data_IF_535887149936
#
_entry.id   IF_535887149936
#
_cell.length_a   1.000
_cell.length_b   1.000
_cell.length_c   1.000
_cell.angle_alpha   90.00
_cell.angle_beta   90.00
_cell.angle_gamma   90.00
#
_symmetry.space_group_name_H-M   'P 1'
#
loop_
_entity.id
_entity.type
_entity.pdbx_description
1 polymer ?
#
# COMPACT_ATOMS: atom_id res chain seq x y z
N UNK A 1 15.35 -5.17 -29.78
CA UNK A 1 15.72 -4.19 -28.76
C UNK A 1 16.12 -4.78 -27.58
N UNK A 2 17.99 -4.04 -27.24
CA UNK A 2 18.00 -4.55 -26.20
C UNK A 2 17.91 -4.09 -24.82
N UNK A 3 17.39 -4.75 -23.66
CA UNK A 3 16.98 -4.30 -22.40
C UNK A 3 18.62 -3.54 -21.35
N UNK A 4 18.56 -2.06 -21.27
CA UNK A 4 20.10 -2.36 -20.37
C UNK A 4 20.39 -3.09 -18.75
N UNK A 5 19.78 -2.78 -17.73
CA UNK A 5 19.20 -3.70 -16.61
C UNK A 5 17.68 -3.22 -15.75
N UNK A 6 17.62 -4.92 -15.43
CA UNK A 6 15.95 -4.31 -14.49
C UNK A 6 16.09 -3.35 -13.74
N UNK A 7 15.79 -1.64 -13.83
CA UNK A 7 16.16 -0.45 -12.77
C UNK A 7 14.30 -0.04 -12.71
N UNK A 8 14.36 0.53 -11.48
CA UNK A 8 13.05 1.33 -11.71
C UNK A 8 13.92 2.66 -10.85
N UNK A 9 13.18 4.23 -11.61
CA UNK A 9 13.62 5.10 -11.10
C UNK A 9 12.61 5.91 -9.80
N UNK A 10 12.89 5.63 -9.34
CA UNK A 10 12.38 6.79 -7.80
C UNK A 10 12.28 8.38 -7.83
N UNK A 11 12.17 9.15 -7.54
CA UNK A 11 12.85 10.60 -6.90
C UNK A 11 14.29 10.87 -7.68
N UNK A 12 14.91 10.39 -8.96
CA UNK A 12 16.03 10.29 -9.45
C UNK A 12 16.88 9.62 -9.07
N UNK A 13 16.73 8.47 -7.78
CA UNK A 13 17.60 7.63 -7.68
C UNK A 13 17.41 6.02 -8.67
N UNK A 14 18.14 5.79 -9.12
CA UNK A 14 18.06 4.46 -9.79
C UNK A 14 17.93 3.26 -9.15
N UNK A 15 17.34 2.53 -9.05
CA UNK A 15 17.05 1.40 -8.13
C UNK A 15 16.87 0.01 -8.41
N UNK A 16 17.92 -1.16 -8.76
CA UNK A 16 17.75 -2.47 -9.64
C UNK A 16 16.90 -3.50 -8.42
N UNK A 17 15.66 -3.53 -9.11
CA UNK A 17 15.40 -5.09 -8.98
C UNK A 17 16.16 -6.50 -8.74
N UNK A 18 16.25 -7.10 -7.52
CA UNK A 18 16.50 -8.21 -7.28
C UNK A 18 16.40 -9.12 -6.71
N UNK A 19 17.06 -10.46 -6.63
CA UNK A 19 16.58 -11.33 -5.99
C UNK A 19 17.19 -12.38 -4.76
N UNK A 20 16.80 -12.56 -4.00
CA UNK A 20 17.11 -12.84 -2.78
C UNK A 20 16.64 -14.12 -2.43
N UNK A 21 17.27 -15.18 -2.07
CA UNK A 21 16.82 -16.67 -1.54
C UNK A 21 15.08 -16.81 -1.65
N UNK A 22 14.22 -15.56 -1.75
CA UNK A 22 12.65 -15.94 -1.75
C UNK A 22 12.36 -15.52 -2.75
N UNK A 23 11.44 -15.46 -2.78
CA UNK A 23 10.22 -15.46 -4.09
C UNK A 23 9.64 -13.72 -4.09
N UNK A 24 9.80 -12.43 -3.01
CA UNK A 24 10.16 -11.12 -3.26
C UNK A 24 11.44 -10.35 -3.73
N UNK A 25 10.74 -9.56 -4.76
CA UNK A 25 11.58 -8.82 -5.35
C UNK A 25 12.29 -7.75 -4.17
N UNK A 26 13.23 -7.66 -4.60
CA UNK A 26 14.48 -6.34 -3.43
C UNK A 26 14.65 -5.31 -4.60
N UNK A 27 14.96 -4.06 -3.89
CA UNK A 27 15.65 -2.99 -4.32
C UNK A 27 17.29 -3.04 -3.79
N UNK A 28 18.16 -2.89 -4.64
CA UNK A 28 19.34 -1.97 -4.33
C UNK A 28 19.88 -0.95 -5.63
N UNK A 29 20.35 -0.23 -4.10
CA UNK A 29 20.42 1.45 -4.73
C UNK A 29 21.99 1.07 -5.77
N UNK A 30 22.19 2.31 -6.41
CA UNK A 30 23.40 2.80 -6.62
C UNK A 30 24.00 2.92 -5.25
N UNK A 31 26.14 2.53 -6.08
CA UNK A 31 26.86 2.25 -4.71
C UNK A 31 28.17 2.95 -4.88
N UNK A 32 28.40 4.42 -4.56
CA UNK A 32 29.72 5.08 -4.45
C UNK A 32 30.76 4.74 -3.87
N UNK A 33 30.54 3.52 -2.81
CA UNK A 33 31.67 2.67 -2.03
C UNK A 33 32.40 1.89 -3.38
N UNK A 34 33.57 1.47 -2.60
CA UNK A 34 34.51 0.11 -3.04
C UNK A 34 33.89 -1.11 -3.25
N UNK A 35 32.70 -1.32 -2.43
CA UNK A 35 31.97 -2.66 -2.54
C UNK A 35 30.89 -2.88 -3.16
N UNK A 36 30.70 -1.75 -4.48
CA UNK A 36 30.39 -1.97 -5.21
C UNK A 36 29.99 -3.30 -6.46
N UNK A 37 28.89 -3.56 -6.75
CA UNK A 37 28.75 -5.18 -7.54
C UNK A 37 28.33 -4.66 -9.24
N UNK A 38 28.55 -5.83 -9.77
CA UNK A 38 27.58 -5.95 -10.93
C UNK A 38 26.22 -6.97 -10.78
N UNK A 39 25.30 -6.46 -11.82
CA UNK A 39 24.00 -6.51 -11.41
C UNK A 39 23.78 -8.18 -11.54
N UNK A 40 24.92 -8.80 -12.27
CA UNK A 40 24.92 -10.40 -12.37
C UNK A 40 26.23 -10.83 -11.65
N UNK A 41 26.23 -12.09 -11.06
CA UNK A 41 27.43 -12.03 -10.55
C UNK A 41 28.34 -13.11 -11.91
N UNK A 42 29.77 -13.02 -12.02
CA UNK A 42 29.95 -13.55 -12.73
C UNK A 42 30.89 -14.39 -12.45
N UNK A 43 30.48 -15.71 -12.46
CA UNK A 43 31.01 -17.12 -12.03
C UNK A 43 31.53 -17.69 -11.00
N UNK A 44 30.64 -18.09 -9.92
CA UNK A 44 31.02 -18.57 -8.64
C UNK A 44 31.00 -20.46 -9.17
N UNK A 45 31.60 -21.43 -8.28
CA UNK A 45 31.46 -22.67 -8.73
C UNK A 45 30.48 -23.58 -8.13
N UNK A 46 29.26 -22.80 -7.59
CA UNK A 46 28.02 -23.18 -7.37
C UNK A 46 27.08 -23.16 -8.57
N UNK A 47 27.31 -22.18 -9.17
CA UNK A 47 26.42 -22.15 -10.52
C UNK A 47 26.50 -22.46 -12.14
N UNK A 48 26.01 -23.27 -12.34
CA UNK A 48 26.93 -23.79 -14.25
C UNK A 48 26.55 -22.36 -14.51
N UNK A 49 27.72 -22.90 -15.79
CA UNK A 49 28.23 -21.42 -16.49
C UNK A 49 27.23 -20.71 -16.97
N UNK A 50 27.25 -19.14 -16.80
CA UNK A 50 26.70 -18.44 -17.40
C UNK A 50 26.81 -18.16 -18.87
N UNK A 51 25.54 -18.14 -19.60
CA UNK A 51 26.10 -17.90 -21.42
C UNK A 51 27.00 -16.68 -21.18
N UNK A 52 28.00 -17.23 -22.36
CA UNK A 52 28.60 -15.73 -22.75
C UNK A 52 28.24 -14.83 -23.29
N UNK A 53 26.70 -14.65 -23.53
CA UNK A 53 25.71 -13.96 -23.74
C UNK A 53 24.14 -14.35 -23.44
N UNK A 54 23.92 -13.00 -22.66
CA UNK A 54 22.76 -13.08 -22.05
C UNK A 54 22.34 -12.22 -23.38
N UNK A 55 20.95 -13.26 -23.79
CA UNK A 55 20.41 -12.28 -25.10
C UNK A 55 18.97 -11.40 -24.45
N UNK A 56 18.55 -10.80 -24.99
CA UNK A 56 17.87 -9.26 -24.38
C UNK A 56 18.34 -8.44 -24.01
N UNK A 57 19.80 -8.82 -23.00
CA UNK A 57 20.46 -7.42 -22.63
C UNK A 57 21.76 -6.81 -22.74
N UNK A 58 22.09 -5.40 -22.90
CA UNK A 58 23.62 -4.67 -22.51
C UNK A 58 23.89 -5.54 -21.46
N UNK A 59 25.20 -6.78 -22.00
CA UNK A 59 25.97 -7.26 -21.06
C UNK A 59 27.17 -6.41 -20.67
N UNK A 60 27.52 -5.08 -21.22
CA UNK A 60 28.14 -4.06 -20.28
C UNK A 60 27.96 -3.23 -19.37
N UNK A 61 26.79 -3.47 -19.50
CA UNK A 61 25.82 -2.52 -18.38
C UNK A 61 25.57 -3.84 -17.50
N UNK A 62 25.02 -4.89 -17.58
CA UNK A 62 24.87 -5.98 -16.71
C UNK A 62 26.48 -6.32 -15.76
N UNK A 63 27.46 -6.11 -16.40
CA UNK A 63 28.29 -6.08 -15.54
C UNK A 63 29.22 -5.60 -14.95
N UNK A 64 28.67 -4.02 -15.38
CA UNK A 64 29.20 -2.45 -14.58
C UNK A 64 28.97 -2.99 -13.05
N UNK A 65 29.96 -2.66 -12.08
CA UNK A 65 29.69 -2.45 -10.71
C UNK A 65 29.27 -1.22 -10.32
N UNK A 66 28.18 -1.26 -10.07
CA UNK A 66 27.97 0.04 -9.38
C UNK A 66 26.54 -0.06 -8.67
N UNK A 67 26.05 -1.02 -8.48
CA UNK A 67 25.19 -1.67 -7.37
C UNK A 67 25.20 -2.22 -5.72
N UNK A 68 25.08 -1.42 -4.76
CA UNK A 68 25.12 -1.91 -3.42
C UNK A 68 24.61 -3.53 -3.20
N UNK A 69 26.23 -4.34 -2.58
CA UNK A 69 26.00 -5.15 -2.30
C UNK A 69 24.83 -5.65 -1.35
N UNK A 70 23.93 -4.78 -0.71
CA UNK A 70 22.87 -4.92 0.06
C UNK A 70 21.73 -4.32 -0.93
N UNK A 71 20.53 -4.87 -0.34
CA UNK A 71 19.62 -4.35 -0.40
C UNK A 71 18.98 -2.87 0.30
N UNK A 72 18.04 -2.52 -0.05
CA UNK A 72 17.62 -1.33 1.01
C UNK A 72 17.34 -1.78 2.17
N UNK A 73 16.04 -2.80 2.35
CA UNK A 73 16.08 -3.87 3.74
C UNK A 73 17.91 -4.08 3.94
N UNK A 74 18.44 -4.02 4.17
CA UNK A 74 19.75 -4.82 4.27
C UNK A 74 19.94 -6.26 4.23
N UNK A 75 19.50 -7.02 3.39
CA UNK A 75 20.03 -8.49 2.88
C UNK A 75 20.66 -8.09 1.98
N UNK A 76 21.66 -9.10 1.93
CA UNK A 76 22.30 -9.46 1.13
C UNK A 76 21.79 -10.03 -0.55
N UNK A 77 21.89 -9.73 -1.91
CA UNK A 77 20.99 -10.55 -2.78
C UNK A 77 21.96 -11.37 -3.76
N UNK A 78 21.33 -12.26 -4.74
CA UNK A 78 22.07 -12.79 -5.50
C UNK A 78 22.46 -12.54 -7.01
N UNK A 79 21.48 -12.16 -7.69
CA UNK A 79 21.11 -11.38 -8.95
C UNK A 79 19.85 -10.36 -9.05
N UNK A 80 20.55 -9.74 -10.12
CA UNK A 80 19.49 -9.06 -10.32
C UNK A 80 18.17 -9.40 -10.49
N UNK A 81 16.76 -9.05 -10.58
CA UNK A 81 15.86 -10.31 -11.31
C UNK A 81 15.52 -9.70 -12.20
N UNK A 82 14.93 -11.01 -13.25
CA UNK A 82 14.86 -10.84 -14.79
C UNK A 82 13.17 -9.67 -14.73
N UNK A 83 14.46 -8.64 -15.92
CA UNK A 83 12.94 -7.73 -16.53
C UNK A 83 12.32 -7.87 -18.13
N UNK A 84 11.88 -6.79 -18.81
CA UNK A 84 11.80 -7.12 -19.92
C UNK A 84 12.54 -7.91 -21.17
N UNK A 85 14.16 -7.77 -20.79
CA UNK A 85 14.98 -8.90 -21.63
C UNK A 85 14.96 -10.31 -21.59
N UNK A 86 14.10 -10.38 -20.35
CA UNK A 86 14.05 -11.69 -20.19
C UNK A 86 14.83 -12.65 -19.23
N UNK A 87 15.00 -13.81 -18.85
CA UNK A 87 15.33 -14.84 -17.70
C UNK A 87 16.88 -15.07 -18.10
N UNK A 88 17.48 -15.08 -17.96
CA UNK A 88 18.69 -15.37 -17.86
C UNK A 88 19.05 -16.98 -16.62
N UNK A 89 18.39 -16.94 -15.80
CA UNK A 89 18.59 -18.66 -15.62
C UNK A 89 16.64 -18.93 -15.41
N UNK A 90 16.59 -20.97 -15.49
CA UNK A 90 15.61 -21.44 -15.67
C UNK A 90 14.45 -21.21 -14.53
N UNK A 91 15.03 -20.58 -13.35
CA UNK A 91 14.20 -20.98 -12.55
C UNK A 91 13.21 -19.30 -12.34
N UNK A 92 13.52 -18.18 -12.73
CA UNK A 92 13.34 -16.86 -12.84
C UNK A 92 12.13 -16.54 -13.48
N UNK A 93 11.33 -15.62 -12.61
CA UNK A 93 10.13 -15.18 -13.38
C UNK A 93 10.32 -13.86 -13.45
N UNK A 94 10.07 -13.24 -14.45
CA UNK A 94 9.89 -11.95 -14.77
C UNK A 94 9.19 -11.28 -13.72
N UNK A 95 10.28 -10.05 -13.25
CA UNK A 95 9.50 -9.30 -11.73
C UNK A 95 9.53 -8.11 -12.56
N UNK A 96 8.47 -6.99 -13.10
CA UNK A 96 8.93 -5.49 -13.10
C UNK A 96 8.67 -4.62 -11.99
N UNK A 97 8.51 -5.21 -10.50
CA UNK A 97 8.00 -4.17 -9.69
C UNK A 97 8.23 -4.46 -7.94
N UNK A 98 8.76 -4.32 -7.46
CA UNK A 98 9.90 -4.28 -6.08
C UNK A 98 8.03 -5.48 -5.23
N UNK A 99 8.33 -5.93 -5.01
CA UNK A 99 7.25 -6.37 -3.96
C UNK A 99 7.63 -6.40 -2.20
N UNK A 100 8.99 -6.94 -1.78
CA UNK A 100 9.65 -6.34 -0.28
C UNK A 100 9.15 -5.48 0.09
N UNK A 101 8.09 -5.42 0.81
CA UNK A 101 7.48 -4.53 2.17
C UNK A 101 8.75 -3.61 2.41
N UNK A 102 9.32 -4.28 3.23
CA UNK A 102 10.60 -3.48 3.82
C UNK A 102 11.28 -2.50 3.08
N UNK A 103 11.70 -2.53 1.65
CA UNK A 103 12.43 -2.23 0.59
C UNK A 103 11.18 -0.75 0.71
N UNK A 104 10.20 -0.92 -0.03
CA UNK A 104 9.29 0.23 -0.50
C UNK A 104 8.83 0.75 1.13
N UNK A 105 8.97 0.37 2.05
CA UNK A 105 8.57 1.22 2.95
C UNK A 105 10.46 2.41 3.30
N UNK A 106 11.12 1.61 3.03
CA UNK A 106 12.25 2.69 2.83
C UNK A 106 12.13 3.77 1.66
N UNK A 107 11.79 2.92 0.56
CA UNK A 107 11.19 4.37 -0.38
C UNK A 107 10.07 4.82 -0.02
N UNK A 108 8.93 4.89 0.60
CA UNK A 108 8.19 6.13 1.08
C UNK A 108 8.99 6.93 1.88
N UNK A 109 9.84 6.58 2.62
CA UNK A 109 10.30 7.59 3.53
C UNK A 109 11.26 8.56 2.76
N UNK A 110 11.32 8.45 1.37
CA UNK A 110 12.06 9.13 0.30
C UNK A 110 11.14 10.59 -0.24
N UNK A 111 9.93 10.30 0.05
CA UNK A 111 8.54 11.33 -0.52
C UNK A 111 8.47 12.35 0.81
N UNK A 112 8.39 13.43 0.11
CA UNK A 112 7.92 14.69 1.42
C UNK A 112 6.89 13.97 1.95
N UNK A 113 7.36 14.51 3.20
CA UNK A 113 5.45 13.92 4.30
C UNK A 113 4.85 15.15 4.17
N UNK A 114 3.47 14.26 3.58
CA UNK A 114 2.35 15.30 2.59
C UNK A 114 1.63 15.87 4.50
N UNK A 115 1.96 17.06 4.14
CA UNK A 115 1.44 18.13 5.04
C UNK A 115 0.11 17.72 5.94
N UNK A 116 -0.32 17.65 7.12
CA UNK A 116 -2.08 17.32 7.35
C UNK A 116 -3.10 18.17 6.96
N UNK A 117 -3.62 18.38 6.17
CA UNK A 117 -4.63 19.48 5.62
C UNK A 117 -5.68 19.90 6.68
N UNK A 118 -5.85 21.65 6.65
CA UNK A 118 -6.42 21.90 7.69
C UNK A 118 -8.29 21.26 7.79
N UNK A 119 -8.63 21.27 8.95
CA UNK A 119 -9.78 20.17 8.92
C UNK A 119 -9.33 18.61 9.35
N UNK A 120 -8.35 18.46 9.16
CA UNK A 120 -8.05 17.08 9.72
C UNK A 120 -8.74 16.46 10.99
N UNK A 121 -8.32 17.33 12.08
CA UNK A 121 -8.41 17.02 13.45
C UNK A 121 -9.97 16.49 13.23
N UNK A 122 -10.92 17.83 12.81
CA UNK A 122 -12.33 17.96 12.99
C UNK A 122 -12.69 16.58 12.11
N UNK A 123 -12.59 16.58 10.50
CA UNK A 123 -13.05 15.15 10.22
C UNK A 123 -12.82 13.81 11.62
N UNK A 124 -11.60 13.67 12.04
CA UNK A 124 -11.43 12.78 12.33
C UNK A 124 -12.20 12.26 13.64
N UNK A 125 -12.12 13.75 14.40
CA UNK A 125 -13.40 13.62 15.81
C UNK A 125 -14.88 13.79 15.18
N UNK A 126 -15.35 13.67 14.21
CA UNK A 126 -16.65 13.48 13.54
C UNK A 126 -17.12 12.25 13.06
N UNK A 127 -15.66 11.52 12.30
CA UNK A 127 -15.91 10.29 12.33
C UNK A 127 -15.64 9.29 13.62
N UNK A 128 -14.91 10.17 14.43
CA UNK A 128 -15.47 9.32 16.05
C UNK A 128 -16.35 9.17 16.75
N UNK A 129 -17.28 10.38 16.22
CA UNK A 129 -18.66 10.44 17.24
C UNK A 129 -19.70 9.85 16.29
N UNK A 130 -19.31 9.43 14.62
CA UNK A 130 -19.97 8.30 13.89
C UNK A 130 -19.74 6.67 14.53
N UNK A 131 -18.90 6.85 14.31
CA UNK A 131 -18.12 5.41 15.46
C UNK A 131 -18.73 5.34 16.45
N UNK A 132 -18.91 5.78 17.25
CA UNK A 132 -19.40 6.24 18.83
C UNK A 132 -20.79 5.84 18.74
N UNK A 133 -21.71 6.24 17.26
CA UNK A 133 -22.60 5.82 17.62
C UNK A 133 -23.55 4.81 17.07
N UNK A 134 -22.81 4.35 16.11
CA UNK A 134 -23.18 3.47 14.99
C UNK A 134 -22.02 2.10 15.12
N UNK A 135 -21.07 1.95 16.10
CA UNK A 135 -20.25 1.63 16.17
C UNK A 135 -18.76 1.10 14.80
N UNK A 136 -19.53 1.89 13.67
CA UNK A 136 -18.66 2.07 12.55
C UNK A 136 -19.09 3.18 12.02
N UNK A 137 -18.18 3.69 10.73
CA UNK A 137 -18.06 4.56 9.76
C UNK A 137 -17.45 4.33 8.81
N UNK A 138 -17.82 5.04 7.84
CA UNK A 138 -16.64 5.22 6.80
C UNK A 138 -16.50 6.75 5.79
N UNK A 139 -15.39 6.96 5.72
CA UNK A 139 -15.22 8.29 5.12
C UNK A 139 -14.65 8.32 3.20
N UNK A 140 -15.37 9.14 3.12
CA UNK A 140 -15.13 9.06 1.27
C UNK A 140 -14.70 10.05 0.58
N UNK A 141 -13.62 9.91 -0.36
CA UNK A 141 -12.85 11.07 -1.43
C UNK A 141 -12.03 11.25 -0.13
N UNK A 142 -11.48 10.54 0.67
CA UNK A 142 -9.70 10.76 1.25
C UNK A 142 -8.61 10.56 0.09
N UNK A 143 -8.20 11.59 -0.65
CA UNK A 143 -6.95 11.48 -1.22
C UNK A 143 -5.84 10.90 -0.83
N UNK A 144 -5.26 9.75 -1.78
CA UNK A 144 -4.57 8.84 -0.91
C UNK A 144 -3.37 8.86 -0.15
N UNK A 145 -2.49 10.11 -0.35
CA UNK A 145 -1.37 10.64 0.01
C UNK A 145 -2.02 10.74 1.39
N UNK A 146 -3.33 11.29 1.91
CA UNK A 146 -3.57 11.68 3.29
C UNK A 146 -4.75 10.27 4.10
N UNK A 147 -4.43 9.73 3.32
CA UNK A 147 -5.52 8.17 3.67
C UNK A 147 -4.86 7.38 5.38
N UNK A 148 -2.99 7.51 5.50
CA UNK A 148 -2.64 6.76 6.49
C UNK A 148 -2.71 7.95 7.71
N UNK A 149 -2.66 9.23 7.54
CA UNK A 149 -2.62 10.29 8.40
C UNK A 149 -3.92 10.24 8.78
N UNK A 150 -5.00 10.56 8.20
CA UNK A 150 -6.44 10.42 8.51
C UNK A 150 -6.62 8.79 9.02
N UNK A 151 -6.28 7.94 9.13
CA UNK A 151 -6.06 7.15 9.83
C UNK A 151 -6.08 6.80 11.53
N UNK A 152 -4.73 7.48 11.38
CA UNK A 152 -3.93 7.90 12.36
C UNK A 152 -4.70 8.56 13.13
N UNK A 153 -5.73 9.49 12.73
CA UNK A 153 -5.95 11.04 13.36
C UNK A 153 -7.13 10.12 14.07
N UNK A 154 -8.03 9.59 13.55
CA UNK A 154 -8.96 8.91 13.92
C UNK A 154 -8.94 7.85 14.60
N UNK A 155 -8.11 6.61 14.81
CA UNK A 155 -7.65 6.10 15.89
C UNK A 155 -7.25 6.88 16.99
N UNK A 156 -6.58 7.87 16.87
CA UNK A 156 -6.30 8.71 18.14
C UNK A 156 -7.33 9.39 18.54
N UNK A 157 -8.07 9.88 17.91
CA UNK A 157 -9.85 10.17 18.67
C UNK A 157 -10.65 9.27 19.35
N UNK A 158 -10.46 7.79 18.64
CA UNK A 158 -11.09 7.09 19.48
C UNK A 158 -10.11 6.53 20.11
N UNK A 159 -9.07 6.33 20.07
CA UNK A 159 -8.23 5.88 21.71
C UNK A 159 -8.30 6.84 23.10
N UNK A 160 -8.76 8.35 22.53
CA UNK A 160 -9.11 9.09 23.52
C UNK A 160 -10.08 9.02 24.21
N UNK A 161 -11.65 8.46 23.53
CA UNK A 161 -12.42 8.30 23.95
C UNK A 161 -12.89 6.48 24.29
N UNK A 162 -11.32 6.13 25.08
CA UNK A 162 -11.71 4.36 25.99
C UNK A 162 -12.12 3.49 24.15
N UNK A 163 -12.10 3.20 23.16
CA UNK A 163 -12.43 2.54 22.05
C UNK A 163 -11.00 2.49 21.25
N UNK A 164 -11.15 0.77 21.40
CA UNK A 164 -10.12 -0.29 20.50
C UNK A 164 -10.88 -0.03 19.06
N UNK A 165 -10.50 0.75 17.59
CA UNK A 165 -10.44 0.52 16.45
C UNK A 165 -9.48 -0.27 15.23
N UNK A 166 -10.29 -0.76 14.60
CA UNK A 166 -9.84 -1.17 13.27
C UNK A 166 -10.45 -0.39 12.20
N UNK A 167 -9.20 0.16 11.29
CA UNK A 167 -9.38 0.98 9.72
C UNK A 167 -8.64 0.07 8.73
N UNK A 168 -9.31 0.09 7.74
CA UNK A 168 -9.00 0.01 6.51
C UNK A 168 -9.23 0.48 5.36
N UNK A 169 -8.56 0.55 4.00
CA UNK A 169 -8.61 1.50 2.97
C UNK A 169 -9.18 0.69 1.67
N UNK A 170 -9.90 0.77 1.05
CA UNK A 170 -10.74 -0.26 0.47
C UNK A 170 -11.34 0.63 -0.91
N UNK A 171 -10.89 0.24 -1.80
CA UNK A 171 -11.91 1.24 -3.66
C UNK A 171 -12.11 2.63 -3.14
N UNK A 172 -11.49 3.31 -2.36
CA UNK A 172 -11.25 4.92 -1.82
C UNK A 172 -12.10 5.54 -0.89
N UNK A 173 -12.51 4.54 -0.39
CA UNK A 173 -13.02 4.48 0.93
C UNK A 173 -11.79 4.12 2.61
N UNK A 174 -12.11 4.86 3.36
CA UNK A 174 -11.43 4.46 4.79
C UNK A 174 -12.41 3.71 5.56
N UNK A 175 -12.89 2.46 5.86
CA UNK A 175 -13.59 2.14 6.66
C UNK A 175 -12.85 1.93 8.05
N UNK A 176 -13.94 2.25 9.63
CA UNK A 176 -13.60 2.65 10.90
C UNK A 176 -14.46 1.71 11.39
N UNK A 177 -14.02 0.51 12.15
CA UNK A 177 -14.87 0.24 13.06
C UNK A 177 -14.41 -0.24 14.32
N UNK A 178 -15.16 0.29 15.30
CA UNK A 178 -14.97 -0.50 16.83
C UNK A 178 -16.11 -1.61 17.24
N UNK A 179 -15.45 -2.69 18.16
CA UNK A 179 -16.50 -3.51 18.42
C UNK A 179 -16.53 -3.31 19.98
N UNK A 180 -16.04 -2.40 20.52
CA UNK A 180 -16.09 -1.90 21.79
C UNK A 180 -16.94 -0.81 21.80
N UNK A 181 -17.45 -0.20 20.17
CA UNK A 181 -18.54 1.10 20.70
C UNK A 181 -19.69 0.87 20.36
N UNK A 182 -19.59 -0.79 19.04
CA UNK A 182 -20.93 -1.17 18.35
C UNK A 182 -21.36 -1.80 19.85
N UNK A 183 -20.60 -3.03 21.16
CA UNK A 183 -21.42 -3.08 22.14
C UNK A 183 -21.87 -2.15 22.80
N UNK A 184 -21.65 -0.74 23.14
CA UNK A 184 -22.27 0.06 23.68
C UNK A 184 -23.28 0.72 23.46
N UNK A 185 -23.77 0.35 22.34
CA UNK A 185 -24.89 0.53 21.87
C UNK A 185 -26.60 -0.04 22.59
N UNK A 186 -27.44 1.03 22.97
CA UNK A 186 -28.51 0.38 23.30
C UNK A 186 -29.48 -0.46 22.60
N UNK A 187 -29.69 -1.75 23.50
CA UNK A 187 -30.20 -3.25 22.87
C UNK A 187 -31.60 -2.38 22.19
N UNK A 188 -32.16 -1.19 22.42
CA UNK A 188 -33.48 -0.87 21.45
C UNK A 188 -33.23 -0.31 20.94
N UNK A 189 -31.94 0.39 20.40
CA UNK A 189 -31.18 1.15 19.16
C UNK A 189 -31.09 -0.01 18.44
N UNK A 190 -30.27 -0.99 18.48
CA UNK A 190 -30.14 -1.86 17.87
C UNK A 190 -31.09 -3.33 17.34
N UNK A 191 -31.91 -3.13 18.36
CA UNK A 191 -33.01 -4.21 17.57
C UNK A 191 -33.96 -3.21 16.76
N UNK A 192 -34.16 -1.47 17.09
CA UNK A 192 -34.56 -0.97 15.59
C UNK A 192 -34.01 -0.80 14.37
N UNK A 193 -32.68 -0.89 14.39
CA UNK A 193 -31.81 -0.35 13.04
C UNK A 193 -31.98 -1.85 12.34
N UNK A 194 -31.80 -2.99 13.24
CA UNK A 194 -32.20 -4.60 12.41
C UNK A 194 -33.60 -4.44 11.85
N UNK A 195 -35.17 -4.02 12.16
CA UNK A 195 -36.01 -3.88 11.74
C UNK A 195 -36.36 -3.47 10.40
N UNK A 196 -35.84 -2.03 10.63
CA UNK A 196 -35.22 -1.06 9.78
C UNK A 196 -34.56 -2.22 7.96
N UNK A 197 -33.18 -2.37 8.76
CA UNK A 197 -32.56 -3.24 7.54
C UNK A 197 -33.57 -4.67 6.79
N UNK A 198 -33.81 -4.92 7.78
CA UNK A 198 -34.58 -6.31 7.12
C UNK A 198 -35.80 -6.22 6.59
N UNK A 199 -36.62 -4.41 7.28
CA UNK A 199 -37.66 -4.11 5.89
C UNK A 199 -37.25 -3.67 4.82
N UNK A 200 -35.89 -2.82 4.96
CA UNK A 200 -35.32 -2.51 3.17
C UNK A 200 -34.79 -3.90 2.66
N UNK A 201 -34.51 -5.40 2.73
CA UNK A 201 -34.03 -6.04 2.34
C UNK A 201 -35.76 -6.83 1.81
N UNK A 202 -36.01 -6.71 2.64
CA UNK A 202 -37.94 -7.32 2.27
C UNK A 202 -38.28 -6.52 1.01
N UNK A 203 -38.27 -5.31 1.11
CA UNK A 203 -38.12 -4.71 -0.10
C UNK A 203 -37.82 -4.78 -1.46
N UNK A 204 -36.63 -5.24 -1.46
CA UNK A 204 -35.62 -5.62 -2.21
C UNK A 204 -36.03 -7.01 -2.92
N UNK A 205 -36.30 -8.02 -2.54
CA UNK A 205 -36.69 -8.99 -2.53
C UNK A 205 -38.00 -9.42 -3.24
N UNK A 206 -39.21 -8.51 -2.94
CA UNK A 206 -40.00 -8.36 -3.47
C UNK A 206 -40.44 -7.15 -4.36
N UNK A 207 -39.13 -7.32 -5.13
CA UNK A 207 -38.93 -6.02 -6.41
C UNK A 207 -39.27 -4.84 -6.70
N UNK A 208 -39.21 -4.50 -5.19
CA UNK A 208 -39.88 -2.68 -5.36
C UNK A 208 -38.04 -2.20 -5.50
N UNK A 209 -38.07 -1.91 -6.72
CA UNK A 209 -37.11 -0.98 -7.61
C UNK A 209 -37.53 0.62 -7.08
N UNK A 210 -36.10 0.48 -6.02
CA UNK A 210 -36.32 2.20 -5.24
C UNK A 210 -34.42 2.39 -5.70
N UNK A 211 -34.70 3.28 -6.26
CA UNK A 211 -33.33 4.13 -7.19
C UNK A 211 -32.13 3.90 -5.33
N UNK A 212 -30.95 3.24 -5.98
CA UNK A 212 -30.19 2.75 -4.97
C UNK A 212 -29.65 4.01 -3.95
N UNK A 213 -29.87 4.21 -2.14
CA UNK A 213 -29.37 5.41 -1.83
C UNK A 213 -27.94 6.04 -1.80
N UNK A 214 -27.86 7.11 -2.43
CA UNK A 214 -26.60 7.42 -2.64
C UNK A 214 -25.37 7.05 -1.39
N UNK A 215 -24.62 6.39 -1.43
CA UNK A 215 -23.34 6.12 -0.04
C UNK A 215 -23.50 7.19 0.58
N UNK A 216 -22.96 8.56 -0.14
CA UNK A 216 -23.02 9.95 0.77
C UNK A 216 -24.29 10.41 1.55
N UNK A 217 -25.40 9.53 1.36
CA UNK A 217 -26.94 9.89 1.97
C UNK A 217 -26.70 8.85 3.22
N UNK A 218 -26.31 7.80 3.38
CA UNK A 218 -26.21 6.98 4.91
C UNK A 218 -25.05 7.93 5.77
N UNK A 219 -25.89 7.45 7.09
CA UNK A 219 -25.82 8.39 8.19
C UNK A 219 -24.46 7.98 8.93
N UNK A 220 -23.91 6.94 8.75
CA UNK A 220 -22.62 6.39 8.75
C UNK A 220 -21.46 7.22 7.79
N UNK A 221 -21.58 7.44 6.42
CA UNK A 221 -20.91 8.08 5.64
C UNK A 221 -20.18 9.69 5.88
N UNK A 222 -19.15 9.97 6.22
CA UNK A 222 -17.97 11.18 6.61
C UNK A 222 -17.60 11.74 5.01
N UNK A 223 -17.89 12.72 4.38
CA UNK A 223 -17.37 13.38 3.07
C UNK A 223 -15.89 13.43 3.41
N UNK A 224 -15.10 13.17 3.26
CA UNK A 224 -13.63 14.13 3.17
C UNK A 224 -13.89 16.10 2.85
N UNK A 225 -14.70 16.23 1.68
CA UNK A 225 -14.61 17.59 1.39
C UNK A 225 -15.87 18.28 2.07
N UNK A 226 -16.39 17.66 3.03
CA UNK A 226 -17.46 18.64 3.77
C UNK A 226 -16.53 19.14 4.94
N UNK A 227 -15.28 18.44 5.66
CA UNK A 227 -14.48 18.88 6.50
C UNK A 227 -13.10 19.01 6.34
N UNK A 228 -12.61 18.72 5.46
CA UNK A 228 -11.18 19.11 4.73
C UNK A 228 -11.41 19.81 3.13
N UNK A 229 -11.23 21.43 4.00
CA UNK A 229 -11.48 22.15 2.36
C UNK A 229 -9.74 22.08 2.18
N UNK A 230 -9.83 22.06 0.95
CA UNK A 230 -8.76 22.00 -0.15
C UNK A 230 -8.49 23.65 -0.37
N UNK A 231 -7.88 24.31 -0.54
CA UNK A 231 -7.32 25.92 -0.94
C UNK A 231 -6.78 24.93 -2.05
#
# INVERSE_FOLDING_TARGET
MTSDVNVIEVLGHDLLLVETSGAEAHLASLCDGDDRRAAVKVAGAEYAELPEVIAGYDQAALYHERWSPKTLCGRGWVEMAAGEGGTFRRWQVISLVPTCRSCLRVIDTWFAPVEAPDGMDLLASVVADTVETFGFSRVVGAPVEHVEALRRAIRKHLRARGYRSETHHVNAVVHVFSEDAHAGIAPDVLAQRDREVAARIGQIISGVAREPARLQDQPDVVLWSTWVLDL
#
